data_IF_357511314674
#
_entry.id   IF_357511314674
#
_cell.length_a   1.000
_cell.length_b   1.000
_cell.length_c   1.000
_cell.angle_alpha   90.00
_cell.angle_beta   90.00
_cell.angle_gamma   90.00
#
_symmetry.space_group_name_H-M   'P 1'
#
loop_
_entity.id
_entity.type
_entity.pdbx_description
1 polymer ?
#
# COMPACT_ATOMS: atom_id res chain seq x y z
N UNK A 1 73.50 -28.69 15.87
CA UNK A 1 73.25 -27.91 16.82
C UNK A 1 72.10 -27.37 15.64
N UNK A 2 70.77 -27.46 15.66
CA UNK A 2 70.00 -27.96 17.04
C UNK A 2 68.61 -28.40 16.63
N UNK A 3 68.38 -29.55 17.07
CA UNK A 3 66.93 -29.57 17.46
C UNK A 3 65.64 -29.22 17.43
N UNK A 4 64.38 -29.17 17.16
CA UNK A 4 63.26 -29.70 17.72
C UNK A 4 62.29 -27.92 17.70
N UNK A 5 61.12 -27.77 17.68
CA UNK A 5 59.97 -28.59 17.67
C UNK A 5 58.63 -28.14 16.75
N UNK A 6 57.88 -28.59 16.42
CA UNK A 6 56.60 -28.42 16.61
C UNK A 6 55.30 -28.89 15.94
N UNK A 7 54.55 -29.87 16.12
CA UNK A 7 53.39 -30.54 15.90
C UNK A 7 52.12 -29.60 16.56
N UNK A 8 51.41 -29.81 15.70
CA UNK A 8 49.69 -30.23 16.56
C UNK A 8 49.11 -28.31 16.13
N UNK A 9 48.16 -27.81 15.34
CA UNK A 9 46.46 -27.68 15.57
C UNK A 9 46.26 -26.65 16.21
N UNK A 10 45.70 -25.29 15.47
CA UNK A 10 44.50 -24.70 15.76
C UNK A 10 44.10 -23.78 14.28
N UNK A 11 42.16 -24.33 14.18
CA UNK A 11 41.24 -24.33 14.58
C UNK A 11 40.66 -22.37 13.81
N UNK A 12 39.69 -22.55 13.29
CA UNK A 12 38.96 -21.58 13.18
C UNK A 12 39.31 -19.95 13.51
N UNK A 13 40.20 -18.90 12.62
CA UNK A 13 39.05 -17.91 12.79
C UNK A 13 38.31 -17.15 11.18
N UNK A 14 37.01 -17.38 12.09
CA UNK A 14 35.63 -17.19 11.31
C UNK A 14 36.08 -15.07 11.94
N UNK A 15 36.04 -14.47 10.79
CA UNK A 15 35.33 -13.44 10.75
C UNK A 15 35.94 -12.11 9.99
N UNK A 16 35.30 -11.58 8.70
CA UNK A 16 35.38 -10.11 7.95
C UNK A 16 35.78 -10.51 7.20
N UNK A 17 34.43 -9.13 5.99
CA UNK A 17 34.41 -8.61 5.16
C UNK A 17 34.71 -9.28 4.10
N UNK A 18 33.59 -9.89 3.57
CA UNK A 18 33.44 -10.37 2.36
C UNK A 18 32.00 -9.50 1.64
N UNK A 19 32.31 -8.21 1.92
CA UNK A 19 31.78 -7.14 0.85
C UNK A 19 31.62 -7.00 -0.67
N UNK A 20 31.07 -8.19 -1.25
CA UNK A 20 31.43 -8.69 -2.63
C UNK A 20 30.50 -7.16 -2.98
N UNK A 21 31.25 -6.23 -3.46
CA UNK A 21 31.29 -5.49 -4.29
C UNK A 21 30.84 -6.12 -5.52
N UNK A 22 29.43 -6.76 -6.02
CA UNK A 22 28.77 -7.39 -7.18
C UNK A 22 28.80 -6.34 -8.22
N UNK A 23 30.39 -5.89 -8.81
CA UNK A 23 30.63 -5.43 -9.53
C UNK A 23 29.62 -5.23 -10.70
N UNK A 24 29.44 -3.86 -11.22
CA UNK A 24 28.51 -3.01 -12.37
C UNK A 24 27.97 -4.04 -13.36
N UNK A 25 26.80 -4.42 -13.88
CA UNK A 25 26.29 -4.57 -15.07
C UNK A 25 26.09 -3.52 -16.03
N UNK A 26 27.59 -2.98 -16.20
CA UNK A 26 27.98 -1.53 -17.05
C UNK A 26 26.80 -0.48 -17.02
N UNK A 27 26.30 0.46 -16.12
CA UNK A 27 25.54 1.38 -16.67
C UNK A 27 26.24 2.99 -17.57
N UNK A 28 26.25 2.06 -18.77
CA UNK A 28 26.90 2.74 -20.20
C UNK A 28 26.49 4.34 -20.06
N UNK A 29 25.99 4.87 -18.91
CA UNK A 29 25.56 6.40 -18.81
C UNK A 29 26.79 7.34 -18.56
N UNK A 30 26.93 8.25 -19.46
CA UNK A 30 27.75 9.63 -18.96
C UNK A 30 27.61 10.30 -17.63
N UNK A 31 28.41 10.71 -16.91
CA UNK A 31 28.35 11.08 -15.80
C UNK A 31 27.63 12.53 -15.74
N UNK A 32 27.92 12.98 -16.68
CA UNK A 32 26.42 14.14 -17.32
C UNK A 32 24.70 13.59 -17.14
N UNK A 33 24.81 12.35 -17.90
CA UNK A 33 23.97 12.07 -17.89
C UNK A 33 23.07 11.30 -16.37
N UNK A 34 23.98 10.91 -15.50
CA UNK A 34 23.70 10.45 -14.08
C UNK A 34 23.33 11.64 -13.14
N UNK A 35 23.93 12.94 -13.73
CA UNK A 35 23.72 14.36 -12.67
C UNK A 35 22.53 14.74 -13.23
N UNK A 36 21.93 14.77 -14.36
CA UNK A 36 20.90 15.55 -15.01
C UNK A 36 19.28 14.15 -14.93
N UNK A 37 19.24 13.19 -14.44
CA UNK A 37 19.13 12.25 -14.09
C UNK A 37 18.64 12.18 -12.72
N UNK A 38 19.51 13.01 -11.86
CA UNK A 38 19.66 13.29 -10.36
C UNK A 38 18.51 14.59 -10.18
N UNK A 39 19.03 15.51 -10.93
CA UNK A 39 18.14 16.75 -10.46
C UNK A 39 17.06 16.23 -10.89
N UNK A 40 16.58 16.09 -12.18
CA UNK A 40 15.08 15.34 -12.62
C UNK A 40 14.34 14.82 -11.54
N UNK A 41 15.31 13.95 -10.78
CA UNK A 41 14.55 12.71 -9.81
C UNK A 41 13.87 13.89 -8.40
N UNK A 42 15.30 14.61 -8.37
CA UNK A 42 14.69 15.45 -7.04
C UNK A 42 13.64 16.69 -7.80
N UNK A 43 13.77 17.00 -8.82
CA UNK A 43 12.45 18.14 -9.02
C UNK A 43 11.15 17.46 -8.89
N UNK A 44 10.99 16.21 -9.60
CA UNK A 44 9.93 15.08 -9.44
C UNK A 44 9.66 14.90 -8.04
N UNK A 45 9.81 14.24 -7.21
CA UNK A 45 10.09 13.93 -6.07
C UNK A 45 9.36 15.34 -5.06
N UNK A 46 9.82 16.28 -5.29
CA UNK A 46 8.83 17.86 -4.59
C UNK A 46 7.75 17.66 -5.46
N UNK A 47 7.66 17.86 -6.49
CA UNK A 47 6.48 18.09 -7.15
C UNK A 47 5.68 17.41 -6.57
N UNK A 48 5.76 15.53 -6.62
CA UNK A 48 4.69 15.01 -5.80
C UNK A 48 4.62 14.63 -4.29
N UNK A 49 5.67 15.22 -3.64
CA UNK A 49 5.36 15.59 -2.50
C UNK A 49 4.62 16.66 -2.18
N UNK A 50 4.94 18.26 -2.78
CA UNK A 50 3.57 18.82 -2.02
C UNK A 50 2.58 18.92 -2.73
N UNK A 51 2.02 17.59 -4.09
CA UNK A 51 0.54 17.33 -4.42
C UNK A 51 0.20 16.10 -3.39
N UNK A 52 1.20 15.13 -2.60
CA UNK A 52 0.51 14.78 -1.70
C UNK A 52 0.29 15.32 -0.34
N UNK A 53 1.01 16.82 0.39
CA UNK A 53 0.75 17.44 1.10
C UNK A 53 -0.61 18.19 1.08
N UNK A 54 -1.25 18.23 -0.51
CA UNK A 54 -2.83 18.82 -0.33
C UNK A 54 -3.64 17.90 -1.18
N UNK A 55 -3.08 16.56 -1.12
CA UNK A 55 -4.45 15.76 -1.54
C UNK A 55 -4.65 14.87 -0.58
N UNK A 56 -3.85 14.61 0.62
CA UNK A 56 -4.09 13.63 1.39
C UNK A 56 -5.04 14.37 2.69
N UNK A 57 -5.08 15.68 2.76
CA UNK A 57 -6.41 16.30 3.99
C UNK A 57 -7.75 16.17 3.00
N UNK A 58 -7.93 16.71 1.61
CA UNK A 58 -9.07 16.42 0.95
C UNK A 58 -9.67 14.49 1.00
N UNK A 59 -8.33 13.45 0.64
CA UNK A 59 -8.91 12.04 1.13
C UNK A 59 -9.35 11.78 2.35
N UNK A 60 -8.69 12.25 3.92
CA UNK A 60 -8.99 12.12 4.81
C UNK A 60 -10.51 13.01 5.00
N UNK A 61 -10.92 14.44 4.74
CA UNK A 61 -12.06 14.54 4.73
C UNK A 61 -13.27 14.14 4.05
N UNK A 62 -12.35 13.61 2.41
CA UNK A 62 -14.28 12.59 2.01
C UNK A 62 -14.19 11.35 2.84
N UNK A 63 -13.08 10.50 3.45
CA UNK A 63 -13.32 9.47 4.32
C UNK A 63 -14.06 10.24 5.35
N UNK A 64 -14.14 11.07 6.45
CA UNK A 64 -15.13 11.39 7.49
C UNK A 64 -16.52 12.31 7.27
N UNK A 65 -16.37 12.43 5.96
CA UNK A 65 -17.61 12.60 5.42
C UNK A 65 -18.83 11.93 5.73
N UNK A 66 -18.01 10.47 4.50
CA UNK A 66 -18.60 8.96 4.31
C UNK A 66 -18.85 8.50 5.45
N UNK A 67 -17.97 8.40 6.81
CA UNK A 67 -18.33 7.52 7.67
C UNK A 67 -18.93 8.65 8.39
N UNK A 68 -19.14 9.83 8.42
CA UNK A 68 -20.60 10.54 9.23
C UNK A 68 -21.31 10.08 8.70
N UNK A 69 -21.85 9.61 7.98
CA UNK A 69 -23.30 9.50 7.17
C UNK A 69 -23.59 7.83 7.64
N UNK A 70 -22.37 7.03 7.01
CA UNK A 70 -22.51 5.77 7.59
C UNK A 70 -22.89 5.67 9.02
N UNK A 71 -22.05 6.30 10.23
CA UNK A 71 -22.83 6.61 11.50
C UNK A 71 -24.12 6.81 11.99
N UNK A 72 -25.15 7.73 10.80
CA UNK A 72 -26.26 8.29 10.83
C UNK A 72 -27.03 6.76 10.94
N UNK A 73 -28.56 7.01 11.53
CA UNK A 73 -29.92 5.92 11.60
C UNK A 73 -30.28 6.11 9.75
N UNK A 74 -30.70 4.98 9.14
CA UNK A 74 -31.22 4.96 7.86
C UNK A 74 -31.81 6.31 7.83
N UNK A 75 -32.69 6.17 8.45
CA UNK A 75 -34.02 7.30 8.37
C UNK A 75 -33.40 8.82 8.10
N UNK A 76 -32.18 9.38 8.66
CA UNK A 76 -31.81 10.26 8.80
C UNK A 76 -30.73 10.47 7.98
N UNK A 77 -30.57 9.82 7.11
CA UNK A 77 -29.26 9.56 5.89
C UNK A 77 -29.37 10.89 4.69
N UNK A 78 -28.81 11.67 4.79
CA UNK A 78 -29.34 12.94 3.85
C UNK A 78 -27.99 12.81 2.62
N UNK A 79 -28.52 11.62 1.35
CA UNK A 79 -27.55 11.46 0.31
C UNK A 79 -26.96 13.00 -0.53
N UNK A 80 -27.91 14.10 -0.44
CA UNK A 80 -27.59 15.16 -0.77
C UNK A 80 -26.50 16.02 -0.63
N UNK A 81 -26.83 16.19 1.12
CA UNK A 81 -26.14 16.34 1.88
C UNK A 81 -24.44 15.96 1.65
N UNK A 82 -24.37 14.44 1.73
CA UNK A 82 -22.88 14.18 1.61
C UNK A 82 -22.20 14.23 -0.04
N UNK A 83 -23.26 14.30 -0.88
CA UNK A 83 -23.03 15.04 -2.29
C UNK A 83 -22.29 16.20 -2.40
N UNK A 84 -22.97 17.15 -1.67
CA UNK A 84 -22.64 18.71 -1.32
C UNK A 84 -21.43 18.54 -0.93
N UNK A 85 -21.48 17.70 0.19
CA UNK A 85 -19.72 17.80 0.87
C UNK A 85 -18.63 17.39 0.56
N UNK A 86 -19.17 16.07 -0.37
CA UNK A 86 -17.57 15.44 -0.56
C UNK A 86 -17.27 15.56 -2.69
N UNK A 87 -18.14 16.14 -3.45
CA UNK A 87 -18.22 16.64 -4.55
C UNK A 87 -17.20 17.88 -4.88
N UNK A 88 -17.47 19.45 -4.05
CA UNK A 88 -16.01 20.38 -3.96
C UNK A 88 -14.88 19.93 -3.38
N UNK A 89 -14.58 18.56 -2.90
CA UNK A 89 -13.32 18.33 -2.13
C UNK A 89 -12.95 17.21 -3.28
N UNK A 90 -13.93 16.14 -4.14
CA UNK A 90 -13.35 15.61 -5.62
C UNK A 90 -12.68 16.62 -6.28
N UNK A 91 -14.03 17.47 -6.71
CA UNK A 91 -13.42 18.63 -8.17
C UNK A 91 -11.56 19.29 -7.35
N UNK A 92 -11.25 19.39 -6.13
CA UNK A 92 -10.19 20.42 -5.54
C UNK A 92 -9.09 18.98 -5.68
N UNK A 93 -9.39 17.50 -5.52
CA UNK A 93 -8.48 16.72 -5.69
C UNK A 93 -7.62 16.38 -7.18
N UNK A 94 -8.73 16.52 -8.27
CA UNK A 94 -8.93 16.71 -9.48
C UNK A 94 -7.84 18.10 -10.38
N UNK A 95 -8.48 18.86 -9.70
CA UNK A 95 -7.34 19.92 -9.94
C UNK A 95 -5.79 20.43 -9.68
N UNK A 96 -5.46 19.54 -8.31
CA UNK A 96 -3.98 19.32 -7.96
C UNK A 96 -3.79 18.72 -9.02
N UNK A 97 -4.33 17.31 -9.22
CA UNK A 97 -3.47 16.07 -9.67
C UNK A 97 -3.13 16.73 -11.50
N UNK A 98 -4.45 17.33 -11.96
CA UNK A 98 -4.52 17.62 -12.97
C UNK A 98 -2.84 18.96 -13.42
N UNK A 99 -2.90 19.68 -12.18
CA UNK A 99 -1.24 20.76 -12.08
C UNK A 99 -0.26 19.87 -11.94
N UNK A 100 -0.27 18.93 -11.15
CA UNK A 100 0.68 17.92 -11.00
C UNK A 100 1.17 17.19 -11.97
N UNK A 101 0.40 16.42 -12.70
CA UNK A 101 0.34 16.01 -14.36
C UNK A 101 0.95 16.47 -15.37
N UNK A 102 0.57 18.07 -15.25
CA UNK A 102 1.24 19.23 -15.97
C UNK A 102 2.61 19.15 -15.88
N UNK A 103 2.47 19.52 -14.56
CA UNK A 103 4.09 19.46 -13.87
C UNK A 103 5.10 18.73 -14.60
N UNK A 104 4.63 17.08 -13.93
CA UNK A 104 5.36 16.30 -14.08
C UNK A 104 5.45 15.91 -15.69
N UNK A 105 4.99 16.38 -16.46
CA UNK A 105 4.76 15.97 -18.14
C UNK A 105 5.89 17.09 -18.44
N UNK A 106 5.55 18.53 -17.78
CA UNK A 106 7.10 19.70 -18.28
C UNK A 106 8.45 19.71 -17.76
N UNK A 107 8.43 18.09 -16.73
CA UNK A 107 9.77 17.99 -16.47
C UNK A 107 10.50 16.66 -17.24
N UNK A 108 9.45 15.62 -17.47
CA UNK A 108 9.82 14.61 -18.01
C UNK A 108 8.80 13.91 -18.86
N UNK A 109 8.51 14.72 -20.04
CA UNK A 109 8.10 14.88 -21.08
C UNK A 109 7.80 12.72 -21.46
N UNK A 110 8.89 11.93 -21.69
CA UNK A 110 9.10 10.96 -21.88
C UNK A 110 8.86 9.63 -21.28
N UNK A 111 8.65 10.42 -19.77
CA UNK A 111 8.40 9.66 -18.32
C UNK A 111 9.34 8.50 -18.25
N UNK A 112 10.31 8.84 -18.36
CA UNK A 112 11.34 7.50 -18.91
C UNK A 112 12.44 7.75 -17.14
N UNK A 113 12.20 8.96 -16.37
CA UNK A 113 12.61 8.45 -15.11
C UNK A 113 11.83 8.28 -14.26
N UNK A 114 10.80 8.65 -14.24
CA UNK A 114 9.35 8.11 -13.56
C UNK A 114 9.45 6.74 -13.19
N UNK A 115 9.40 6.11 -14.88
CA UNK A 115 9.40 4.56 -14.70
C UNK A 115 10.65 4.12 -14.36
N UNK A 116 12.29 4.05 -14.70
CA UNK A 116 13.09 4.00 -14.04
C UNK A 116 13.55 3.87 -12.79
N UNK A 117 12.69 5.20 -12.18
CA UNK A 117 13.02 5.15 -10.13
C UNK A 117 12.12 3.80 -9.47
N UNK A 118 10.75 3.29 -10.16
CA UNK A 118 9.96 2.53 -9.65
C UNK A 118 10.67 1.37 -10.16
N UNK A 119 11.17 0.99 -11.18
CA UNK A 119 12.14 -0.07 -11.36
C UNK A 119 13.32 -0.51 -10.72
N UNK A 120 14.12 0.71 -10.49
CA UNK A 120 15.21 0.75 -9.91
C UNK A 120 14.93 0.02 -8.18
N UNK A 121 13.65 0.82 -7.95
CA UNK A 121 13.83 0.60 -6.28
C UNK A 121 12.96 -0.80 -6.29
N UNK A 122 12.53 -1.27 -7.03
CA UNK A 122 12.07 -2.98 -7.37
C UNK A 122 13.82 -3.79 -7.09
N UNK A 123 14.27 -3.40 -7.86
CA UNK A 123 15.69 -3.76 -8.02
C UNK A 123 16.68 -3.67 -7.08
N UNK A 124 16.52 -2.75 -6.01
CA UNK A 124 17.13 -2.45 -5.02
C UNK A 124 18.62 -1.76 -5.57
N UNK A 125 18.52 -0.76 -6.51
CA UNK A 125 19.70 -0.67 -7.47
C UNK A 125 19.26 1.22 -7.45
N UNK A 126 18.44 1.91 -7.06
CA UNK A 126 17.82 3.16 -6.69
C UNK A 126 18.79 3.58 -5.77
N UNK A 127 19.01 4.92 -6.82
CA UNK A 127 20.03 6.38 -6.06
C UNK A 127 18.81 6.85 -5.47
N UNK A 128 19.46 7.75 -3.79
CA UNK A 128 18.64 8.29 -2.81
C UNK A 128 17.85 9.43 -3.70
N UNK A 129 17.53 9.86 -4.49
CA UNK A 129 16.61 10.52 -5.12
C UNK A 129 15.63 9.86 -6.07
N UNK A 130 15.84 8.48 -6.44
CA UNK A 130 15.27 8.00 -7.24
C UNK A 130 14.31 7.07 -6.38
N UNK A 131 14.76 6.67 -5.07
CA UNK A 131 14.27 5.87 -3.77
C UNK A 131 13.31 7.42 -3.44
N UNK A 132 13.50 8.40 -2.70
CA UNK A 132 12.82 9.47 -2.80
C UNK A 132 11.62 9.54 -3.76
N UNK A 133 11.47 9.78 -4.70
CA UNK A 133 10.58 9.76 -6.19
C UNK A 133 9.91 8.73 -5.74
N UNK A 134 10.01 7.32 -5.98
CA UNK A 134 9.56 6.27 -5.87
C UNK A 134 8.59 6.08 -4.51
N UNK A 135 8.83 6.79 -3.31
CA UNK A 135 8.27 6.69 -1.93
C UNK A 135 7.07 7.61 -2.10
N UNK A 136 7.36 9.05 -2.79
CA UNK A 136 6.37 9.93 -2.61
C UNK A 136 5.38 9.19 -3.66
N UNK A 137 5.52 8.24 -4.68
CA UNK A 137 4.80 7.76 -6.06
C UNK A 137 4.21 7.05 -5.47
N UNK A 138 4.79 6.07 -4.52
CA UNK A 138 3.84 5.51 -3.65
C UNK A 138 2.97 5.68 -2.96
N UNK A 139 3.22 6.90 -1.94
CA UNK A 139 2.56 7.52 -1.32
C UNK A 139 1.04 7.63 -1.44
N UNK A 140 1.09 8.71 -3.05
CA UNK A 140 0.47 8.96 -3.63
C UNK A 140 -0.67 7.70 -4.17
N UNK A 141 0.34 6.77 -4.63
CA UNK A 141 -1.40 5.47 -4.54
C UNK A 141 -1.79 5.00 -3.56
N UNK A 142 -1.23 4.92 -2.36
CA UNK A 142 -1.99 4.44 -1.72
C UNK A 142 -2.78 5.13 -1.00
N UNK A 143 -2.51 6.60 -0.96
CA UNK A 143 -3.93 7.28 -0.57
C UNK A 143 -5.11 7.45 -0.96
N UNK A 144 -4.40 7.77 -2.57
CA UNK A 144 -5.38 8.28 -3.18
C UNK A 144 -6.55 7.05 -3.71
N UNK A 145 -5.37 6.39 -4.53
CA UNK A 145 -6.03 5.04 -4.98
C UNK A 145 -7.20 4.34 -4.02
N UNK A 146 -6.48 4.10 -2.57
CA UNK A 146 -7.16 3.56 -1.75
C UNK A 146 -8.30 4.28 -1.17
N UNK A 147 -8.33 5.74 -1.03
CA UNK A 147 -9.52 6.00 -0.59
C UNK A 147 -10.45 6.16 -1.90
N UNK A 148 -10.07 6.32 -3.08
CA UNK A 148 -11.10 6.06 -4.23
C UNK A 148 -11.76 5.02 -3.92
N UNK A 149 -10.89 3.80 -4.29
CA UNK A 149 -11.90 2.14 -4.07
C UNK A 149 -12.65 1.97 -2.57
N UNK A 150 -12.12 2.43 -1.24
CA UNK A 150 -12.79 2.54 -0.34
C UNK A 150 -14.31 3.09 -0.10
N UNK A 151 -14.39 4.39 -1.15
CA UNK A 151 -15.55 5.39 -0.71
C UNK A 151 -16.01 4.62 -1.74
N UNK A 152 -15.80 3.86 -2.73
CA UNK A 152 -16.52 3.64 -4.02
C UNK A 152 -17.63 2.35 -3.44
N UNK A 153 -16.53 1.70 -2.72
CA UNK A 153 -17.44 0.16 -1.82
C UNK A 153 -18.39 0.81 -0.25
N UNK A 154 -17.78 1.98 -0.40
CA UNK A 154 -18.59 2.33 0.79
C UNK A 154 -20.31 3.24 -0.10
N UNK A 155 -20.39 4.24 -1.04
CA UNK A 155 -21.45 4.56 -2.10
C UNK A 155 -22.29 3.29 -2.52
N UNK A 156 -22.00 2.35 -2.77
CA UNK A 156 -22.86 1.06 -2.73
C UNK A 156 -24.35 0.94 -1.57
N UNK A 157 -23.85 1.50 -0.86
CA UNK A 157 -25.02 1.48 -0.06
C UNK A 157 -26.06 2.92 -0.17
N UNK A 158 -25.46 3.83 -0.91
CA UNK A 158 -26.12 5.23 -0.90
C UNK A 158 -26.11 5.35 -2.45
N UNK A 159 -27.26 4.86 -3.39
CA UNK A 159 -27.71 4.55 -4.49
C UNK A 159 -27.29 6.08 -5.44
N UNK A 160 -28.44 7.14 -4.81
CA UNK A 160 -28.03 8.75 -5.02
C UNK A 160 -26.87 9.15 -5.09
N UNK A 161 -25.86 8.97 -3.95
CA UNK A 161 -24.85 9.80 -3.91
C UNK A 161 -23.49 8.83 -4.75
N UNK A 162 -24.07 7.82 -4.73
CA UNK A 162 -22.95 6.98 -5.98
C UNK A 162 -23.54 7.11 -7.33
N UNK A 163 -24.68 7.90 -7.83
CA UNK A 163 -25.10 8.14 -9.11
C UNK A 163 -24.24 9.52 -9.61
N UNK A 164 -24.22 10.46 -8.23
CA UNK A 164 -23.75 11.87 -8.37
C UNK A 164 -21.97 11.80 -8.47
N UNK A 165 -21.94 10.95 -7.19
CA UNK A 165 -19.68 11.09 -6.95
C UNK A 165 -19.22 10.19 -7.51
N UNK A 166 -19.79 8.97 -7.73
CA UNK A 166 -19.26 7.56 -9.01
C UNK A 166 -18.40 8.03 -10.05
N UNK A 167 -18.81 9.04 -10.96
CA UNK A 167 -18.25 9.35 -12.03
C UNK A 167 -17.32 10.34 -11.99
N UNK A 168 -17.17 10.80 -10.94
CA UNK A 168 -16.19 11.71 -10.17
C UNK A 168 -14.64 11.14 -9.83
N UNK A 169 -15.13 9.98 -8.42
CA UNK A 169 -14.57 8.86 -7.97
C UNK A 169 -13.89 8.33 -9.40
N UNK A 170 -14.59 7.55 -10.06
CA UNK A 170 -13.42 7.30 -11.65
C UNK A 170 -12.75 7.83 -12.39
N UNK A 171 -12.96 8.98 -12.47
CA UNK A 171 -12.05 10.13 -13.26
C UNK A 171 -11.30 10.64 -12.57
N UNK A 172 -11.00 10.79 -11.43
CA UNK A 172 -10.15 10.98 -10.26
C UNK A 172 -9.18 9.58 -10.12
N UNK A 173 -9.70 8.01 -10.07
CA UNK A 173 -9.12 7.26 -10.34
C UNK A 173 -7.75 6.90 -11.87
N UNK A 174 -9.01 6.87 -12.64
CA UNK A 174 -8.24 7.26 -14.28
C UNK A 174 -6.98 8.34 -14.36
N UNK A 175 -6.74 9.33 -13.76
CA UNK A 175 -5.95 10.29 -13.62
C UNK A 175 -4.73 9.77 -12.67
N UNK A 176 -5.26 8.88 -11.95
CA UNK A 176 -4.03 8.08 -11.10
C UNK A 176 -3.41 7.51 -11.84
N UNK A 177 -3.83 6.36 -12.65
CA UNK A 177 -3.34 5.50 -13.85
C UNK A 177 -2.69 6.20 -15.05
N UNK A 178 -3.00 7.27 -15.49
CA UNK A 178 -2.37 7.78 -16.29
C UNK A 178 -1.05 8.51 -15.65
N UNK A 179 -0.97 9.68 -15.14
CA UNK A 179 0.77 9.79 -13.78
C UNK A 179 1.70 8.72 -13.80
N UNK A 180 1.29 7.93 -13.17
CA UNK A 180 2.30 6.28 -12.77
C UNK A 180 2.49 5.18 -14.05
N UNK A 181 1.73 5.29 -14.89
CA UNK A 181 2.17 4.62 -16.00
C UNK A 181 1.53 4.84 -17.96
N UNK A 182 2.34 5.56 -18.50
CA UNK A 182 1.64 5.96 -19.77
C UNK A 182 1.50 4.52 -20.67
N UNK A 183 2.39 3.17 -20.24
CA UNK A 183 2.74 2.37 -21.19
C UNK A 183 1.44 1.54 -20.93
N UNK A 184 0.52 1.35 -19.95
CA UNK A 184 -1.03 1.20 -20.25
C UNK A 184 -2.39 1.61 -20.50
N UNK A 185 -2.03 2.38 -21.66
CA UNK A 185 -3.14 3.00 -22.06
C UNK A 185 -3.65 2.27 -23.19
N UNK A 186 -4.00 0.71 -22.81
CA UNK A 186 -4.89 0.18 -23.75
C UNK A 186 -5.63 -0.95 -22.65
N UNK A 187 -6.07 -0.40 -21.94
CA UNK A 187 -7.54 -0.29 -21.46
C UNK A 187 -8.31 0.50 -20.97
N UNK A 188 -9.02 0.69 -21.75
CA UNK A 188 -10.70 0.94 -21.57
C UNK A 188 -11.64 -0.19 -21.35
N UNK A 189 -12.10 -0.49 -20.26
CA UNK A 189 -13.63 -1.01 -19.39
C UNK A 189 -13.07 -2.51 -18.84
N UNK A 190 -13.96 -2.94 -17.62
CA UNK A 190 -13.72 -2.87 -16.53
C UNK A 190 -14.08 -4.12 -16.28
N UNK A 191 -12.93 -3.84 -14.78
CA UNK A 191 -12.98 -4.89 -13.97
C UNK A 191 -11.55 -5.78 -13.56
N UNK A 192 -10.73 -5.02 -12.43
CA UNK A 192 -9.72 -6.19 -11.93
C UNK A 192 -8.26 -6.42 -12.71
N UNK A 193 -7.50 -6.26 -12.40
CA UNK A 193 -5.65 -6.51 -12.41
C UNK A 193 -5.16 -5.66 -13.42
N UNK A 194 -3.28 -4.98 -12.94
CA UNK A 194 -2.99 -5.83 -11.92
C UNK A 194 -2.11 -5.17 -11.12
N UNK A 195 -3.12 -4.96 -10.26
CA UNK A 195 -2.90 -4.36 -8.83
C UNK A 195 -3.86 -5.41 -8.09
N UNK A 196 -4.12 -6.36 -8.13
CA UNK A 196 -5.09 -7.44 -7.43
C UNK A 196 -3.49 -8.72 -7.69
N UNK A 197 -2.50 -8.53 -8.51
CA UNK A 197 -1.38 -9.32 -8.04
C UNK A 197 -0.50 -8.85 -7.18
N UNK A 198 -0.20 -7.64 -7.10
CA UNK A 198 0.34 -7.20 -5.29
C UNK A 198 -1.03 -7.28 -4.23
N UNK A 199 -1.95 -7.24 -4.22
CA UNK A 199 -2.97 -7.12 -3.43
C UNK A 199 -3.74 -8.88 -3.28
N UNK A 200 -3.53 -9.70 -3.94
CA UNK A 200 -3.80 -10.84 -4.15
C UNK A 200 -2.30 -11.97 -3.69
N UNK A 201 -1.14 -11.37 -4.40
CA UNK A 201 0.15 -11.39 -3.75
C UNK A 201 0.19 -11.87 -2.23
N UNK A 202 -0.35 -10.44 -1.50
CA UNK A 202 -0.08 -10.12 0.12
C UNK A 202 -1.30 -10.92 0.09
N UNK A 203 -2.62 -11.28 -0.03
CA UNK A 203 -3.25 -11.86 0.44
C UNK A 203 -2.67 -13.54 0.52
N UNK A 204 -2.32 -14.16 -0.64
CA UNK A 204 -1.87 -15.37 -1.30
C UNK A 204 -0.83 -15.54 0.11
N UNK A 205 0.35 -14.35 0.70
CA UNK A 205 1.23 -14.64 1.50
C UNK A 205 0.73 -14.45 3.05
N UNK A 206 -0.57 -13.95 3.09
CA UNK A 206 -0.92 -13.68 4.43
C UNK A 206 -1.83 -14.91 4.50
N UNK A 207 -2.27 -15.71 3.53
CA UNK A 207 -3.27 -16.54 4.04
C UNK A 207 -2.54 -18.25 3.52
N UNK A 208 -0.99 -17.71 2.83
CA UNK A 208 0.17 -18.96 3.15
C UNK A 208 0.88 -18.45 4.32
N UNK A 209 1.04 -17.45 5.20
CA UNK A 209 1.54 -17.74 6.56
C UNK A 209 0.56 -17.87 7.87
N UNK A 210 -0.82 -17.87 7.66
CA UNK A 210 -1.96 -18.23 7.83
C UNK A 210 -1.91 -19.15 8.32
N UNK A 211 -1.81 -19.86 6.74
CA UNK A 211 -2.03 -21.74 6.54
C UNK A 211 -0.91 -22.52 7.19
N UNK A 212 0.53 -21.58 7.43
CA UNK A 212 2.22 -22.33 7.60
C UNK A 212 1.93 -21.76 9.50
N UNK A 213 1.22 -20.75 10.05
CA UNK A 213 0.54 -21.09 11.19
C UNK A 213 -0.12 -21.81 11.41
N UNK A 214 -1.55 -21.88 10.93
CA UNK A 214 -2.34 -23.29 11.23
C UNK A 214 -2.08 -24.61 11.03
N UNK A 215 -0.57 -25.17 10.42
CA UNK A 215 -0.06 -26.18 10.23
C UNK A 215 1.09 -26.04 11.26
N UNK A 216 1.50 -25.36 11.52
CA UNK A 216 2.49 -25.04 13.16
C UNK A 216 1.60 -25.37 14.01
N UNK A 217 0.54 -24.38 14.30
CA UNK A 217 -0.74 -24.72 15.98
C UNK A 217 -1.29 -26.63 15.60
N UNK A 218 -1.46 -26.67 14.49
CA UNK A 218 -2.32 -28.04 14.26
C UNK A 218 -0.76 -28.95 14.70
N UNK A 219 0.48 -28.57 14.15
CA UNK A 219 0.85 -29.61 14.51
C UNK A 219 1.87 -29.53 15.62
N UNK A 220 1.82 -28.43 16.53
CA UNK A 220 2.53 -28.55 17.68
C UNK A 220 2.49 -28.90 18.55
N UNK A 221 0.42 -29.43 18.43
CA UNK A 221 -0.30 -29.85 19.61
C UNK A 221 -1.14 -28.31 20.56
N UNK A 222 -1.20 -27.44 20.07
CA UNK A 222 -1.23 -25.92 20.74
C UNK A 222 -2.90 -25.80 21.05
N UNK A 223 -3.55 -26.79 20.49
CA UNK A 223 -5.08 -27.18 20.58
C UNK A 223 -5.45 -27.55 22.41
N UNK A 224 -3.96 -28.34 22.79
CA UNK A 224 -3.93 -28.52 24.16
C UNK A 224 -3.52 -27.04 25.32
N UNK A 225 -2.74 -26.17 24.72
CA UNK A 225 -2.48 -25.02 25.36
C UNK A 225 -3.52 -23.70 24.81
N UNK A 226 -4.47 -23.95 24.15
CA UNK A 226 -5.40 -22.92 24.06
C UNK A 226 -6.73 -23.81 24.80
N UNK A 227 -6.49 -25.03 25.01
CA UNK A 227 -7.56 -25.57 25.71
C UNK A 227 -7.12 -25.33 27.33
N UNK A 228 -5.97 -25.24 27.34
CA UNK A 228 -5.07 -24.80 29.00
C UNK A 228 -5.53 -23.81 29.58
N UNK A 229 -5.34 -22.67 28.39
CA UNK A 229 -5.36 -21.11 28.95
C UNK A 229 -6.84 -21.12 28.77
N UNK A 230 -8.04 -21.37 27.81
CA UNK A 230 -9.59 -21.38 27.94
C UNK A 230 -9.89 -21.87 29.44
N UNK A 231 -9.50 -23.30 30.28
CA UNK A 231 -9.58 -24.02 31.16
C UNK A 231 -8.76 -23.24 32.86
N UNK A 232 -7.84 -22.60 32.26
CA UNK A 232 -7.02 -22.02 33.61
C UNK A 232 -7.41 -20.40 33.79
N UNK A 233 -8.09 -19.87 32.33
CA UNK A 233 -8.93 -18.76 32.74
C UNK A 233 -10.04 -18.55 33.25
N UNK A 234 -11.16 -20.06 32.89
CA UNK A 234 -12.25 -20.33 33.54
C UNK A 234 -13.13 -19.46 32.59
N UNK A 235 -13.05 -19.20 31.46
CA UNK A 235 -14.16 -18.82 30.32
C UNK A 235 -15.31 -19.96 30.33
N UNK A 236 -14.92 -21.22 30.31
CA UNK A 236 -16.26 -22.48 30.37
C UNK A 236 -16.75 -21.99 31.64
N UNK A 237 -16.49 -21.76 32.68
CA UNK A 237 -17.57 -21.44 33.75
C UNK A 237 -18.68 -20.05 33.81
N UNK A 238 -17.91 -19.39 33.10
CA UNK A 238 -18.13 -17.49 32.40
C UNK A 238 -19.33 -18.04 31.20
N UNK A 239 -19.14 -18.96 30.68
CA UNK A 239 -20.40 -19.27 30.11
C UNK A 239 -21.77 -20.47 30.18
N UNK A 240 -21.21 -21.01 31.55
CA UNK A 240 -22.23 -21.50 32.00
C UNK A 240 -22.86 -21.06 32.97
N UNK A 241 -22.54 -19.62 33.81
CA UNK A 241 -22.79 -19.08 34.83
C UNK A 241 -24.01 -17.82 34.37
N UNK A 242 -23.55 -17.56 32.80
CA UNK A 242 -24.15 -16.66 32.06
C UNK A 242 -25.70 -17.43 32.25
N UNK A 243 -26.19 -18.30 32.26
CA UNK A 243 -27.60 -18.98 32.36
C UNK A 243 -28.36 -19.23 31.19
N UNK A 244 -27.74 -19.25 29.83
CA UNK A 244 -28.01 -20.12 28.64
C UNK A 244 -28.40 -21.76 28.88
N UNK A 245 -28.45 -22.17 29.81
CA UNK A 245 -29.09 -24.11 30.09
C UNK A 245 -30.53 -23.58 30.76
N UNK A 246 -30.87 -22.18 31.66
CA UNK A 246 -32.00 -22.27 31.57
C UNK A 246 -33.04 -21.75 30.49
N UNK A 247 -32.89 -20.93 29.84
CA UNK A 247 -33.25 -20.44 28.59
C UNK A 247 -33.81 -21.61 27.54
N UNK A 248 -33.33 -22.91 27.67
CA UNK A 248 -33.51 -23.89 25.95
C UNK A 248 -34.37 -24.90 26.84
N UNK A 249 -34.77 -24.76 28.28
CA UNK A 249 -35.57 -25.89 29.30
C UNK A 249 -37.35 -24.88 29.35
N UNK A 250 -38.06 -24.31 28.54
CA UNK A 250 -39.12 -24.05 28.50
C UNK A 250 -39.86 -24.71 27.70
N UNK A 251 -40.41 -26.01 27.98
CA UNK A 251 -41.23 -26.36 27.28
C UNK A 251 -42.43 -26.85 28.23
#
# INVERSE_FOLDING_TARGET
MSDIDAQEQQHMNVADQGETKRTDATDQRTDEEKETDRKLADRLSRIIEDANQKCLPLCNMIRKHIENMEAQKEEDRDENELVNAVKPLLQQAEQILNETNGAIRGADPDNRLSNKAKRNMQDHKATPEEQRLAEALKVMVQEVGGTIEWAKDKLDSFPKAKRDLGPLLDALGCMHSFVLSPSLILYSSPSSEPLTQIVGGVGLLLAGVLNLVGKLLSGLGLDSLLKGIVAATGLDKMYKGLGLGNLLKTK
#
